data_IF_342429628378
#
_entry.id   IF_342429628378
#
_cell.length_a   1.000
_cell.length_b   1.000
_cell.length_c   1.000
_cell.angle_alpha   90.00
_cell.angle_beta   90.00
_cell.angle_gamma   90.00
#
_symmetry.space_group_name_H-M   'P 1'
#
loop_
_entity.id
_entity.type
_entity.pdbx_description
1 polymer ?
#
# COMPACT_ATOMS: atom_id res chain seq x y z
N UNK A 1 -9.62 -23.72 -19.51
CA UNK A 1 -8.78 -22.77 -19.26
C UNK A 1 -8.21 -21.58 -19.44
N UNK A 2 -7.24 -21.88 -20.70
CA UNK A 2 -6.10 -20.73 -21.22
C UNK A 2 -7.22 -19.61 -21.39
N UNK A 3 -8.55 -19.88 -21.69
CA UNK A 3 -8.75 -18.54 -22.36
C UNK A 3 -9.67 -17.71 -21.57
N UNK A 4 -9.90 -18.31 -20.20
CA UNK A 4 -9.99 -17.83 -18.90
C UNK A 4 -9.26 -16.61 -18.22
N UNK A 5 -7.74 -17.32 -18.65
CA UNK A 5 -6.79 -16.69 -17.49
C UNK A 5 -6.48 -15.28 -18.77
N UNK A 6 -6.65 -15.65 -20.09
CA UNK A 6 -6.25 -14.43 -21.13
C UNK A 6 -7.35 -13.07 -21.17
N UNK A 7 -8.49 -13.69 -20.43
CA UNK A 7 -9.74 -12.85 -20.19
C UNK A 7 -9.49 -11.77 -18.94
N UNK A 8 -8.81 -12.48 -18.05
CA UNK A 8 -8.81 -12.00 -16.83
C UNK A 8 -7.38 -11.13 -16.25
N UNK A 9 -6.56 -11.34 -17.63
CA UNK A 9 -5.19 -10.45 -17.57
C UNK A 9 -5.67 -9.68 -18.63
N UNK A 10 -5.99 -9.25 -19.78
CA UNK A 10 -6.94 -8.70 -20.52
C UNK A 10 -7.41 -7.20 -20.21
N UNK A 11 -9.00 -8.11 -18.71
CA UNK A 11 -9.32 -7.07 -17.92
C UNK A 11 -8.58 -6.13 -16.96
N UNK A 12 -7.42 -6.25 -16.23
CA UNK A 12 -6.67 -6.18 -15.86
C UNK A 12 -5.50 -5.31 -16.64
N UNK A 13 -5.47 -5.46 -17.55
CA UNK A 13 -4.70 -4.68 -18.24
C UNK A 13 -5.43 -3.21 -18.89
N UNK A 14 -6.63 -3.75 -19.39
CA UNK A 14 -7.15 -2.61 -19.66
C UNK A 14 -7.49 -1.57 -18.68
N UNK A 15 -8.57 -2.56 -17.41
CA UNK A 15 -8.43 -1.43 -16.05
C UNK A 15 -7.10 -0.58 -15.62
N UNK A 16 -5.83 -1.25 -15.68
CA UNK A 16 -4.72 -0.52 -15.46
C UNK A 16 -4.54 0.70 -16.15
N UNK A 17 -4.96 0.70 -17.86
CA UNK A 17 -4.27 1.73 -18.93
C UNK A 17 -5.80 2.50 -18.78
N UNK A 18 -6.77 1.86 -18.19
CA UNK A 18 -7.98 3.22 -17.83
C UNK A 18 -7.70 3.92 -16.75
N UNK A 19 -6.96 3.23 -15.47
CA UNK A 19 -6.41 4.32 -14.00
C UNK A 19 -4.99 5.23 -14.43
N UNK A 20 -4.56 4.59 -15.68
CA UNK A 20 -3.20 5.69 -15.86
C UNK A 20 -3.59 6.89 -16.69
N UNK A 21 -4.51 6.69 -17.42
CA UNK A 21 -4.95 7.68 -18.52
C UNK A 21 -5.73 8.61 -17.93
N UNK A 22 -6.94 8.04 -16.53
CA UNK A 22 -7.82 9.11 -15.47
C UNK A 22 -6.37 9.92 -14.47
N UNK A 23 -5.16 8.96 -14.49
CA UNK A 23 -4.50 9.70 -13.50
C UNK A 23 -3.91 10.86 -14.52
N UNK A 24 -3.26 11.09 -15.25
CA UNK A 24 -3.17 11.89 -16.27
C UNK A 24 -4.45 12.77 -16.49
N UNK A 25 -5.27 12.58 -16.87
CA UNK A 25 -6.74 14.14 -17.02
C UNK A 25 -6.67 14.37 -15.64
N UNK A 26 -6.68 13.93 -13.99
CA UNK A 26 -6.66 14.22 -13.10
C UNK A 26 -5.18 15.37 -13.07
N UNK A 27 -4.30 14.58 -12.96
CA UNK A 27 -3.39 15.76 -12.48
C UNK A 27 -2.75 17.09 -13.69
N UNK A 28 -3.42 17.06 -14.43
CA UNK A 28 -3.56 18.10 -15.27
C UNK A 28 -4.25 19.37 -14.84
N UNK A 29 -5.26 18.90 -14.92
CA UNK A 29 -6.12 20.07 -13.73
C UNK A 29 -5.57 20.48 -12.72
N UNK A 30 -5.21 19.69 -11.66
CA UNK A 30 -4.87 20.40 -10.69
C UNK A 30 -2.93 20.88 -10.52
N UNK A 31 -2.69 20.48 -11.79
CA UNK A 31 -1.30 21.28 -11.83
C UNK A 31 -1.42 22.55 -12.32
N UNK A 32 -2.89 23.12 -13.52
CA UNK A 32 -3.57 24.35 -13.82
C UNK A 32 -3.97 24.89 -12.60
N UNK A 33 -4.42 24.30 -11.69
CA UNK A 33 -4.93 25.43 -10.56
C UNK A 33 -3.19 25.64 -9.46
N UNK A 34 -2.61 24.65 -9.76
CA UNK A 34 -0.94 25.23 -8.41
C UNK A 34 -0.59 26.08 -9.63
N UNK A 35 -0.31 26.00 -10.79
CA UNK A 35 0.26 27.31 -11.56
C UNK A 35 -0.76 28.17 -11.50
N UNK A 36 -2.09 28.84 -11.30
CA UNK A 36 -2.36 29.79 -11.00
C UNK A 36 -2.36 30.27 -10.40
N UNK A 37 -2.40 29.50 -9.22
CA UNK A 37 -1.98 30.04 -7.42
C UNK A 37 -0.60 30.31 -7.15
N UNK A 38 0.24 29.85 -8.03
CA UNK A 38 2.09 30.33 -7.62
C UNK A 38 1.93 31.62 -8.48
N UNK A 39 1.48 31.98 -9.78
CA UNK A 39 1.04 32.83 -10.56
C UNK A 39 0.87 34.20 -9.86
N UNK A 40 -0.39 34.04 -9.31
CA UNK A 40 -1.28 34.94 -8.79
C UNK A 40 -0.55 35.29 -7.27
N UNK A 41 0.29 34.25 -6.01
CA UNK A 41 0.52 34.33 -5.15
C UNK A 41 2.31 35.62 -5.48
N UNK A 42 2.72 35.44 -6.86
CA UNK A 42 3.64 36.29 -6.93
C UNK A 42 3.23 37.81 -7.19
N UNK A 43 1.85 37.69 -7.45
CA UNK A 43 1.51 39.15 -8.15
C UNK A 43 0.93 39.79 -6.52
N UNK A 44 0.87 39.29 -5.79
CA UNK A 44 -0.19 39.53 -4.26
C UNK A 44 1.08 39.96 -3.12
N UNK A 45 1.07 41.63 -2.78
CA UNK A 45 1.58 42.43 -2.03
C UNK A 45 1.00 42.10 -0.49
N UNK A 46 -0.42 42.03 -0.15
CA UNK A 46 -0.74 41.57 1.40
C UNK A 46 -0.75 40.25 1.54
N UNK A 47 -0.19 40.33 2.87
CA UNK A 47 0.03 38.86 3.28
C UNK A 47 -1.03 37.72 3.64
N UNK A 48 -1.81 38.84 4.17
CA UNK A 48 -3.64 37.87 4.36
C UNK A 48 -3.96 37.27 2.75
N UNK A 49 -3.44 37.79 2.00
CA UNK A 49 -3.90 37.37 0.50
C UNK A 49 -3.23 36.37 -0.05
N UNK A 50 -1.60 35.90 0.27
CA UNK A 50 -0.64 34.66 -0.07
C UNK A 50 -1.37 33.52 0.98
N UNK A 51 -1.73 33.75 2.32
CA UNK A 51 -2.00 32.98 2.94
C UNK A 51 -3.19 31.88 2.04
N UNK A 52 -4.03 32.52 1.65
CA UNK A 52 -5.34 31.51 0.51
C UNK A 52 -4.08 30.99 -0.55
N UNK A 53 -3.45 31.59 -1.24
CA UNK A 53 -2.76 30.96 -2.48
C UNK A 53 -2.07 29.60 -2.51
N UNK A 54 -1.08 29.65 -0.56
CA UNK A 54 -0.76 28.71 -0.01
C UNK A 54 -1.47 27.78 0.08
N UNK A 55 -2.33 28.11 0.92
CA UNK A 55 -3.54 26.88 0.92
C UNK A 55 -3.76 26.28 -0.95
N UNK A 56 -4.28 26.72 -1.64
CA UNK A 56 -3.77 26.21 -2.98
C UNK A 56 -3.46 25.47 -3.15
N UNK A 57 -2.55 25.70 -3.08
CA UNK A 57 -0.53 25.00 -3.44
C UNK A 57 -0.73 23.90 -3.31
N UNK A 58 -0.89 23.89 -1.62
CA UNK A 58 -0.91 22.60 -0.50
C UNK A 58 -2.39 22.06 -0.75
N UNK A 59 -3.52 22.27 -1.28
CA UNK A 59 -4.11 21.13 -1.43
C UNK A 59 -4.17 20.69 -2.53
N UNK A 60 -3.65 21.46 -3.68
CA UNK A 60 -3.61 20.83 -4.77
C UNK A 60 -2.42 19.72 -4.98
N UNK A 61 -1.03 20.17 -4.78
CA UNK A 61 0.31 19.31 -4.73
C UNK A 61 -0.88 17.74 -3.60
N UNK A 62 -1.22 17.97 -2.65
CA UNK A 62 -1.55 17.10 -1.41
C UNK A 62 -2.83 16.09 -2.50
N UNK A 63 -3.80 16.59 -3.38
CA UNK A 63 -5.06 16.05 -4.14
C UNK A 63 -3.60 15.23 -5.35
N UNK A 64 -2.50 15.55 -5.70
CA UNK A 64 -1.78 15.15 -6.85
C UNK A 64 -1.12 13.72 -6.29
N UNK A 65 -0.62 13.81 -4.89
CA UNK A 65 0.11 12.77 -3.89
C UNK A 65 -0.99 11.87 -3.40
N UNK A 66 -2.17 12.11 -3.71
CA UNK A 66 -3.45 10.99 -3.04
C UNK A 66 -3.46 10.42 -4.66
N UNK A 67 -3.29 10.84 -5.60
CA UNK A 67 -3.82 10.41 -7.32
C UNK A 67 -2.72 9.49 -7.19
N UNK A 68 -1.47 9.98 -7.04
CA UNK A 68 -0.16 9.09 -7.13
C UNK A 68 -0.05 7.96 -5.98
N UNK A 69 -0.81 7.85 -4.84
CA UNK A 69 -0.51 6.60 -3.82
C UNK A 69 -1.82 5.81 -4.78
N UNK A 70 -3.19 6.42 -5.07
CA UNK A 70 -3.70 5.32 -5.50
C UNK A 70 -3.56 4.75 -6.73
N UNK A 71 -2.64 5.26 -7.66
CA UNK A 71 -2.35 4.73 -8.84
C UNK A 71 -0.92 4.15 -8.97
N UNK A 72 -0.44 4.09 -7.54
CA UNK A 72 1.30 4.00 -7.73
C UNK A 72 1.36 2.25 -7.98
N UNK A 73 -0.01 1.60 -7.42
CA UNK A 73 0.07 0.16 -7.88
C UNK A 73 0.08 -0.73 -9.18
N UNK A 74 -0.51 0.55 -9.98
CA UNK A 74 -1.27 0.22 -11.58
C UNK A 74 -0.19 1.01 -13.06
N UNK A 75 0.94 1.58 -11.92
CA UNK A 75 1.97 1.88 -12.71
C UNK A 75 3.16 1.04 -13.41
N UNK A 76 3.65 0.02 -12.74
CA UNK A 76 4.50 -0.56 -12.84
C UNK A 76 3.63 -2.19 -13.51
N UNK A 77 4.45 -2.63 -14.34
CA UNK A 77 4.61 -3.39 -15.51
C UNK A 77 4.61 -5.03 -14.55
N UNK A 78 3.84 -6.00 -13.89
CA UNK A 78 4.31 -7.02 -13.58
C UNK A 78 5.54 -7.48 -13.76
N UNK A 79 6.89 -7.74 -13.40
CA UNK A 79 7.56 -8.49 -13.67
C UNK A 79 8.22 -9.47 -13.09
N UNK A 80 7.33 -10.38 -13.14
CA UNK A 80 7.65 -11.63 -12.50
C UNK A 80 9.27 -12.27 -12.11
N UNK A 81 10.14 -12.59 -11.32
CA UNK A 81 11.47 -13.23 -11.34
C UNK A 81 11.73 -14.19 -10.32
N UNK A 82 12.27 -15.14 -10.31
CA UNK A 82 12.12 -15.88 -9.33
C UNK A 82 13.06 -14.64 -7.98
N UNK A 83 12.36 -15.26 -6.73
CA UNK A 83 11.79 -14.35 -5.82
C UNK A 83 12.26 -15.21 -4.52
N UNK A 84 13.10 -14.93 -3.73
CA UNK A 84 13.27 -15.24 -2.10
C UNK A 84 12.26 -14.36 -1.16
N UNK A 85 10.90 -14.51 -0.79
CA UNK A 85 10.24 -14.30 -0.32
C UNK A 85 10.94 -13.58 1.46
N UNK A 86 11.82 -14.41 2.07
CA UNK A 86 12.64 -13.92 3.22
C UNK A 86 13.21 -12.80 2.99
N UNK A 87 13.92 -12.88 1.72
CA UNK A 87 14.75 -11.39 1.39
C UNK A 87 14.16 -10.05 1.66
N UNK A 88 13.04 -10.10 0.62
CA UNK A 88 12.36 -8.91 0.89
C UNK A 88 11.62 -8.71 2.55
N UNK A 89 10.88 -9.75 2.79
CA UNK A 89 11.13 -9.23 4.07
C UNK A 89 11.81 -9.00 5.12
N UNK A 90 12.81 -9.58 5.14
CA UNK A 90 14.04 -8.88 6.02
C UNK A 90 14.48 -7.73 5.10
N UNK A 91 14.13 -7.40 4.25
CA UNK A 91 14.46 -5.90 3.59
C UNK A 91 13.48 -4.75 4.58
N UNK A 92 12.28 -5.04 4.18
CA UNK A 92 10.87 -4.17 5.02
C UNK A 92 11.01 -4.20 6.67
N UNK A 93 11.08 -5.60 7.38
CA UNK A 93 11.67 -5.35 8.61
C UNK A 93 12.65 -4.23 9.27
N UNK A 94 13.92 -4.50 8.18
CA UNK A 94 14.53 -3.59 8.70
C UNK A 94 14.30 -1.88 8.30
N UNK A 95 13.64 -2.03 7.08
CA UNK A 95 13.12 -0.33 7.18
C UNK A 95 12.48 0.10 8.03
N UNK A 96 11.25 -0.61 8.46
CA UNK A 96 9.87 -0.73 9.57
C UNK A 96 10.74 -0.11 11.09
N UNK A 97 11.95 -1.06 11.21
CA UNK A 97 12.50 -1.05 12.20
C UNK A 97 12.97 0.53 12.57
N UNK A 98 13.74 1.05 11.41
CA UNK A 98 14.72 2.23 11.65
C UNK A 98 13.26 3.26 11.66
N UNK A 99 12.40 3.49 11.09
CA UNK A 99 11.04 3.70 10.82
C UNK A 99 10.45 4.08 12.77
N UNK A 100 10.73 2.75 13.45
CA UNK A 100 10.31 3.07 14.85
C UNK A 100 11.49 2.26 15.58
N UNK A 101 12.48 2.76 15.98
CA UNK A 101 13.89 2.42 16.31
C UNK A 101 13.36 1.75 18.02
N UNK A 102 12.45 2.57 18.61
CA UNK A 102 12.29 2.16 20.08
C UNK A 102 11.10 1.85 20.33
N UNK A 103 10.48 0.56 21.19
CA UNK A 103 9.27 0.01 21.32
C UNK A 103 8.73 -0.53 20.19
N UNK A 104 9.00 -1.04 19.57
CA UNK A 104 8.94 -2.00 18.01
C UNK A 104 9.62 -2.74 18.14
N UNK A 105 9.18 -4.46 18.60
CA UNK A 105 9.81 -5.58 18.61
C UNK A 105 9.18 -6.45 17.34
N UNK A 106 10.21 -6.55 16.44
CA UNK A 106 9.58 -7.72 15.35
C UNK A 106 10.01 -9.01 15.27
N UNK A 107 9.53 -9.84 15.50
CA UNK A 107 9.43 -11.28 15.10
C UNK A 107 9.43 -12.23 14.29
N UNK A 108 10.44 -13.30 14.49
CA UNK A 108 10.47 -14.04 12.77
C UNK A 108 9.50 -15.70 12.71
N UNK A 109 8.87 -15.73 12.41
CA UNK A 109 8.57 -17.11 12.10
C UNK A 109 8.66 -17.66 10.88
N UNK A 110 9.94 -18.20 10.07
CA UNK A 110 9.42 -18.08 8.74
C UNK A 110 10.20 -19.69 8.75
N UNK A 111 8.89 -20.33 7.64
CA UNK A 111 8.84 -21.73 7.20
C UNK A 111 10.22 -22.17 6.33
N UNK A 112 11.15 -22.41 6.52
CA UNK A 112 12.50 -22.48 5.92
C UNK A 112 12.48 -23.79 4.82
N UNK A 113 10.84 -23.94 4.68
CA UNK A 113 10.83 -25.01 3.31
C UNK A 113 10.20 -24.30 2.60
N UNK A 114 9.64 -22.69 2.00
CA UNK A 114 9.04 -21.76 1.29
C UNK A 114 10.56 -21.70 -0.18
N UNK A 115 10.49 -22.35 -0.83
CA UNK A 115 11.10 -22.23 -2.16
C UNK A 115 11.17 -21.01 -2.61
N UNK A 116 12.17 -20.52 -3.75
CA UNK A 116 11.72 -19.31 -4.46
C UNK A 116 10.74 -19.78 -5.41
N UNK A 117 10.15 -18.69 -5.20
CA UNK A 117 8.44 -18.11 -6.20
C UNK A 117 9.10 -17.44 -7.16
N UNK A 118 7.79 -17.32 -8.68
CA UNK A 118 7.59 -16.15 -9.34
C UNK A 118 7.14 -15.24 -8.75
N UNK A 119 7.57 -13.55 -8.49
CA UNK A 119 7.50 -13.07 -7.75
C UNK A 119 7.57 -11.61 -8.80
N UNK A 120 6.67 -10.54 -8.81
CA UNK A 120 7.44 -9.05 -8.66
C UNK A 120 8.02 -8.65 -7.46
N UNK A 121 9.13 -8.28 -7.24
CA UNK A 121 9.74 -8.26 -6.11
C UNK A 121 9.41 -6.60 -5.56
N UNK A 122 8.96 -5.71 -6.54
CA UNK A 122 8.65 -4.21 -6.19
C UNK A 122 7.22 -4.38 -5.38
N UNK A 123 6.59 -5.35 -6.21
CA UNK A 123 5.07 -5.22 -5.52
C UNK A 123 5.15 -5.76 -4.02
N UNK A 124 5.96 -7.32 -4.44
CA UNK A 124 5.66 -7.53 -3.13
C UNK A 124 6.13 -6.86 -1.97
N UNK A 125 7.70 -6.22 -1.81
CA UNK A 125 8.01 -5.28 -1.46
C UNK A 125 6.89 -3.96 -0.46
N UNK A 126 6.28 -3.56 -1.74
CA UNK A 126 5.18 -2.84 -1.12
C UNK A 126 3.71 -3.00 -0.46
N UNK A 127 3.60 -4.42 -0.58
CA UNK A 127 2.57 -4.89 -0.23
C UNK A 127 3.21 -5.42 1.19
N UNK A 128 3.94 -6.37 1.54
CA UNK A 128 4.68 -5.73 3.03
C UNK A 128 5.06 -5.18 3.65
N UNK A 129 5.43 -4.32 3.04
CA UNK A 129 5.98 -2.56 3.78
C UNK A 129 5.01 -2.11 4.25
N UNK A 130 3.35 -2.19 3.22
CA UNK A 130 1.53 -1.18 3.74
C UNK A 130 1.73 -1.63 4.97
N UNK A 131 1.52 -3.27 4.57
CA UNK A 131 0.90 -3.99 6.07
C UNK A 131 1.94 -3.79 7.05
N UNK A 132 3.05 -4.05 7.14
CA UNK A 132 3.85 -3.55 8.13
C UNK A 132 3.88 -2.49 8.71
N UNK A 133 3.84 -1.53 8.30
CA UNK A 133 3.54 0.05 8.70
C UNK A 133 2.06 0.23 9.31
N UNK A 134 1.16 -0.38 8.50
CA UNK A 134 -0.64 -0.36 8.96
C UNK A 134 0.16 -0.72 10.81
N UNK A 135 0.21 -1.96 10.41
CA UNK A 135 0.28 -2.71 12.26
C UNK A 135 1.15 -2.08 13.15
N UNK A 136 2.09 -1.22 12.60
CA UNK A 136 3.13 -0.42 13.61
C UNK A 136 2.28 0.60 14.03
N UNK A 137 1.39 1.54 12.80
CA UNK A 137 0.51 2.76 13.26
C UNK A 137 -0.41 2.28 14.18
N UNK A 138 -1.12 1.04 13.92
CA UNK A 138 -2.17 0.15 15.10
C UNK A 138 -1.79 0.34 16.39
N UNK A 139 -0.24 -0.26 16.62
CA UNK A 139 0.32 -0.38 17.67
C UNK A 139 1.18 1.18 18.34
N UNK A 140 0.41 2.44 18.25
CA UNK A 140 1.25 3.37 19.06
C UNK A 140 0.99 3.78 19.70
N UNK A 141 0.80 3.39 20.77
CA UNK A 141 0.03 3.21 22.23
C UNK A 141 1.53 2.02 23.06
N UNK A 142 1.31 1.26 22.14
CA UNK A 142 2.56 -0.35 23.27
C UNK A 142 3.61 0.17 21.70
N UNK A 143 3.92 0.72 21.03
CA UNK A 143 5.28 1.34 20.52
C UNK A 143 5.68 2.52 22.02
N UNK A 144 4.79 3.22 22.63
CA UNK A 144 5.42 4.29 23.21
C UNK A 144 5.39 3.62 24.44
N UNK A 145 4.72 2.52 25.06
CA UNK A 145 5.05 2.01 26.20
C UNK A 145 5.79 0.45 26.11
N UNK A 146 6.90 0.81 24.79
CA UNK A 146 7.71 -0.63 24.57
C UNK A 146 7.16 -1.91 24.87
N UNK A 147 6.09 -1.94 24.31
CA UNK A 147 4.95 -3.81 24.74
C UNK A 147 4.91 -3.87 22.90
N UNK A 148 5.09 -3.20 21.88
CA UNK A 148 4.57 -3.19 20.60
C UNK A 148 5.40 -4.82 20.06
N UNK A 149 4.67 -5.52 19.41
CA UNK A 149 5.45 -6.60 19.10
C UNK A 149 4.35 -7.43 17.87
N UNK A 150 5.28 -6.91 16.46
CA UNK A 150 4.83 -7.39 14.65
C UNK A 150 5.48 -8.95 15.05
N UNK A 151 4.64 -10.22 14.20
CA UNK A 151 5.33 -11.31 14.00
C UNK A 151 4.92 -11.28 12.72
N UNK A 152 6.07 -11.46 11.90
CA UNK A 152 6.16 -11.74 10.64
C UNK A 152 6.23 -13.49 10.50
N UNK A 153 5.23 -14.08 10.02
CA UNK A 153 5.22 -15.46 9.26
C UNK A 153 4.83 -16.34 8.11
N UNK A 154 5.69 -17.10 7.90
CA UNK A 154 5.39 -17.80 6.26
C UNK A 154 5.02 -19.14 6.94
N UNK A 155 4.06 -19.87 5.75
CA UNK A 155 3.85 -21.16 5.81
C UNK A 155 3.85 -21.80 4.18
N UNK A 156 4.49 -22.76 4.11
CA UNK A 156 3.68 -23.40 2.84
C UNK A 156 2.72 -23.89 2.69
N UNK A 157 1.34 -23.31 2.15
CA UNK A 157 -0.11 -24.30 2.13
C UNK A 157 -0.27 -25.21 0.86
N UNK A 158 -0.62 -26.43 0.46
CA UNK A 158 -0.74 -26.93 -0.37
C UNK A 158 -2.65 -27.12 -0.36
N UNK A 159 -2.82 -27.97 -1.87
CA UNK A 159 -3.65 -27.61 -2.60
C UNK A 159 -5.22 -26.81 -2.06
N UNK A 160 -4.51 -25.35 -2.27
CA UNK A 160 -5.42 -24.37 -1.68
C UNK A 160 -6.61 -23.99 -3.12
N UNK A 161 -7.42 -23.27 -2.43
CA UNK A 161 -8.39 -22.51 -3.96
C UNK A 161 -7.93 -20.98 -3.63
N UNK A 162 -7.60 -20.54 -4.27
CA UNK A 162 -7.29 -18.98 -4.00
C UNK A 162 -8.61 -18.50 -5.24
N UNK A 163 -8.84 -17.50 -4.63
CA UNK A 163 -10.38 -16.85 -5.53
C UNK A 163 -10.94 -18.41 -6.05
N UNK A 164 -10.96 -18.01 -7.61
CA UNK A 164 -11.59 -19.22 -8.39
C UNK A 164 -10.40 -20.19 -9.10
N UNK A 165 -9.05 -20.06 -8.62
CA UNK A 165 -8.21 -20.78 -9.08
C UNK A 165 -7.88 -21.65 -7.86
N UNK A 166 -7.30 -23.28 -8.72
CA UNK A 166 -7.22 -24.13 -7.64
C UNK A 166 -5.15 -24.29 -8.09
N UNK A 167 -4.68 -23.93 -6.78
CA UNK A 167 -3.15 -23.82 -6.22
C UNK A 167 -2.30 -25.28 -5.91
N UNK A 168 -1.76 -25.75 -6.53
CA UNK A 168 -1.09 -26.73 -5.64
C UNK A 168 -0.24 -26.57 -4.56
N UNK A 169 0.25 -25.12 -4.90
CA UNK A 169 0.99 -24.85 -3.29
C UNK A 169 1.15 -23.16 -3.52
N UNK A 170 1.09 -22.65 -2.25
CA UNK A 170 0.82 -21.20 -2.12
C UNK A 170 1.45 -20.82 -0.92
N UNK A 171 1.95 -19.66 -0.72
CA UNK A 171 2.67 -19.29 0.24
C UNK A 171 1.57 -18.47 1.04
N UNK A 172 1.53 -18.50 2.31
CA UNK A 172 0.79 -18.16 2.95
C UNK A 172 1.87 -16.55 4.01
N UNK A 173 1.83 -15.56 4.01
CA UNK A 173 2.06 -14.67 4.38
C UNK A 173 1.63 -14.01 5.71
N UNK A 174 1.89 -13.89 6.90
CA UNK A 174 0.96 -12.88 7.91
C UNK A 174 1.78 -12.10 8.48
N UNK A 175 1.35 -10.95 8.74
CA UNK A 175 1.78 -9.80 9.15
C UNK A 175 0.85 -9.26 10.80
N UNK A 176 1.32 -10.17 11.52
CA UNK A 176 0.34 -10.37 13.16
C UNK A 176 0.96 -9.25 14.06
N UNK A 177 0.22 -8.50 14.52
CA UNK A 177 0.25 -7.31 15.31
C UNK A 177 -0.11 -8.12 16.50
N UNK A 178 -0.04 -7.22 18.09
CA UNK A 178 -0.10 -7.34 19.19
C UNK A 178 -1.57 -6.34 19.59
N UNK A 179 -1.77 -5.41 18.91
CA UNK A 179 -2.89 -4.73 18.49
C UNK A 179 -4.77 -5.19 19.35
N UNK A 180 -5.28 -4.17 19.52
CA UNK A 180 -6.50 -4.53 19.69
C UNK A 180 -7.72 -4.97 18.76
N UNK A 181 -6.96 -4.82 17.52
CA UNK A 181 -7.95 -5.43 16.24
C UNK A 181 -8.84 -4.67 15.55
N UNK A 182 -9.36 -5.16 14.69
CA UNK A 182 -9.94 -4.19 14.24
C UNK A 182 -11.76 -4.05 14.05
N UNK A 183 -12.60 -3.18 14.54
CA UNK A 183 -13.68 -3.47 14.89
C UNK A 183 -14.68 -3.99 14.28
N UNK A 184 -15.36 -4.77 14.62
CA UNK A 184 -16.28 -5.40 13.49
C UNK A 184 -17.12 -4.99 11.96
N UNK A 185 -17.26 -3.77 12.76
CA UNK A 185 -18.11 -3.16 12.01
C UNK A 185 -17.62 -2.53 10.39
N UNK A 186 -15.94 -2.52 10.63
CA UNK A 186 -15.47 -1.69 9.51
C UNK A 186 -14.39 -2.81 8.95
N UNK A 187 -14.59 -4.30 9.64
CA UNK A 187 -14.15 -6.06 8.76
C UNK A 187 -14.44 -5.82 7.14
N UNK A 188 -15.63 -5.57 6.83
CA UNK A 188 -15.90 -5.80 5.35
C UNK A 188 -15.57 -4.78 4.68
N UNK A 189 -15.27 -3.18 5.19
CA UNK A 189 -14.51 -2.57 3.81
C UNK A 189 -13.61 -1.70 4.61
N UNK A 190 -12.25 -2.62 5.26
CA UNK A 190 -10.95 -2.19 5.48
C UNK A 190 -10.62 -2.36 4.06
N UNK A 191 -11.08 -3.26 3.52
CA UNK A 191 -10.23 -3.17 1.68
C UNK A 191 -10.90 -1.79 0.92
N UNK A 192 -11.45 -1.36 0.85
CA UNK A 192 -12.40 -0.41 0.13
C UNK A 192 -11.16 0.90 0.32
N UNK A 193 -10.95 1.85 -0.88
CA UNK A 193 -9.85 2.65 -1.16
C UNK A 193 -10.55 3.58 -0.19
N UNK A 194 -9.79 4.36 0.62
CA UNK A 194 -10.00 5.44 1.16
C UNK A 194 -10.75 5.53 2.58
N UNK A 195 -10.97 4.16 3.01
CA UNK A 195 -11.55 3.40 3.90
C UNK A 195 -10.64 3.62 5.26
N UNK A 196 -10.53 4.33 6.57
CA UNK A 196 -9.78 4.34 7.76
C UNK A 196 -10.61 4.48 8.82
N UNK A 197 -10.31 3.92 9.85
CA UNK A 197 -10.92 3.40 11.00
C UNK A 197 -10.13 4.94 11.88
N UNK A 198 -9.30 6.04 11.17
CA UNK A 198 -8.76 6.97 12.09
C UNK A 198 -8.85 8.66 11.35
N UNK A 199 -8.90 9.73 11.76
CA UNK A 199 -9.40 10.27 11.01
C UNK A 199 -8.15 11.44 10.49
N UNK A 200 -7.07 10.72 10.57
CA UNK A 200 -5.53 10.82 9.77
C UNK A 200 -5.04 10.05 8.94
N UNK A 201 -6.06 8.96 8.63
CA UNK A 201 -5.48 7.70 7.99
C UNK A 201 -5.40 8.06 6.59
N UNK A 202 -4.31 7.52 5.95
CA UNK A 202 -4.17 8.26 4.38
C UNK A 202 -4.21 6.78 3.81
N UNK A 203 -4.85 6.17 4.00
CA UNK A 203 -5.78 5.28 3.44
C UNK A 203 -5.80 4.43 2.36
N UNK A 204 -4.69 3.87 1.27
CA UNK A 204 -4.80 3.18 0.24
C UNK A 204 -4.15 1.67 0.42
N UNK A 205 -3.55 1.47 1.54
CA UNK A 205 -2.56 0.25 2.31
C UNK A 205 -3.34 -1.08 2.22
N UNK A 206 -4.64 -1.37 2.55
CA UNK A 206 -5.37 -2.78 2.22
C UNK A 206 -5.83 -2.72 1.14
N UNK A 207 -6.35 -2.02 0.26
CA UNK A 207 -6.67 -1.99 -1.28
C UNK A 207 -5.38 -2.57 -1.75
N UNK A 208 -4.62 -2.24 -1.66
CA UNK A 208 -3.55 -2.36 -2.39
C UNK A 208 -3.02 -3.95 -2.93
N UNK A 209 -3.54 -4.51 -0.95
CA UNK A 209 -3.35 -6.48 -0.60
C UNK A 209 -4.33 -7.16 -1.58
N UNK A 210 -5.35 -5.98 -1.65
CA UNK A 210 -6.33 -7.10 -2.17
C UNK A 210 -6.02 -6.93 -4.03
N UNK A 211 -5.68 -6.28 -4.49
CA UNK A 211 -5.40 -6.02 -5.96
C UNK A 211 -4.53 -6.98 -6.30
N UNK A 212 -3.30 -7.68 -5.21
CA UNK A 212 -2.06 -8.54 -5.73
C UNK A 212 -2.05 -9.46 -4.65
N UNK A 213 -2.85 -9.93 -3.75
CA UNK A 213 -3.11 -10.90 -3.81
C UNK A 213 -4.03 -12.20 -4.70
#
# INVERSE_FOLDING_TARGET
>A
QMTRERHMNELSENTRRLLRNLAHEIKNPLGGIRGAAQLLEGELHDPENKEFTEVIISEADRLQHLVDKILAPYRQLYHPVPTNVHEILERVRLLVQSEFPEGLKVVRDYDISVPEMMADRGQLTQISLNLMRNAAEALSEQIAQGTACITLKTRVVHHVQVGQSFCRTALNIHVIDNGEGIPKELTDSIFYPLVSGKERGSGPGLSLVQTFG
#
